data_IF_598850176706
#
_entry.id   IF_598850176706
#
_cell.length_a   1.000
_cell.length_b   1.000
_cell.length_c   1.000
_cell.angle_alpha   90.00
_cell.angle_beta   90.00
_cell.angle_gamma   90.00
#
_symmetry.space_group_name_H-M   'P 1'
#
loop_
_entity.id
_entity.type
_entity.pdbx_description
1 polymer ?
#
# COMPACT_ATOMS: atom_id res chain seq x y z
N UNK A 1 2.99 -17.80 7.83
CA UNK A 1 4.67 -17.89 7.50
C UNK A 1 5.49 -17.36 8.50
N UNK A 2 6.30 -18.04 8.99
CA UNK A 2 7.17 -17.60 9.78
C UNK A 2 8.53 -16.80 9.35
N UNK A 3 9.19 -15.83 10.27
CA UNK A 3 10.09 -15.23 9.70
C UNK A 3 11.82 -15.43 9.47
N UNK A 4 12.85 -15.43 9.02
CA UNK A 4 14.07 -16.21 9.25
C UNK A 4 14.73 -15.89 10.53
N UNK A 5 13.85 -16.00 11.59
CA UNK A 5 14.24 -16.25 12.75
C UNK A 5 13.18 -16.71 13.66
N UNK A 6 12.30 -17.61 12.73
CA UNK A 6 11.79 -18.67 13.77
C UNK A 6 10.27 -18.01 14.26
N UNK A 7 10.20 -16.95 14.47
CA UNK A 7 8.99 -16.18 14.57
C UNK A 7 8.14 -16.35 13.85
N UNK A 8 6.14 -16.57 14.68
CA UNK A 8 5.18 -16.64 13.72
C UNK A 8 4.68 -15.21 13.25
N UNK A 9 4.28 -14.94 12.11
CA UNK A 9 4.12 -14.07 11.35
C UNK A 9 2.85 -13.18 12.75
N UNK A 10 2.44 -14.07 13.55
CA UNK A 10 0.88 -14.35 14.11
C UNK A 10 1.12 -12.88 15.04
N UNK A 11 2.09 -12.07 15.41
CA UNK A 11 2.55 -10.87 16.53
C UNK A 11 2.69 -9.74 15.90
N UNK A 12 2.80 -9.78 14.20
CA UNK A 12 2.80 -8.29 13.95
C UNK A 12 1.55 -7.94 14.01
N UNK A 13 0.95 -6.95 15.02
CA UNK A 13 -0.37 -6.51 15.21
C UNK A 13 -0.66 -5.60 13.85
N UNK A 14 -1.25 -6.30 12.67
CA UNK A 14 -1.54 -5.66 11.83
C UNK A 14 -2.67 -4.55 12.39
N UNK A 15 -2.84 -3.28 12.84
CA UNK A 15 -3.42 -2.15 13.11
C UNK A 15 -4.50 -1.99 11.91
N UNK A 16 -6.30 -2.68 11.95
CA UNK A 16 -6.94 -1.57 11.09
C UNK A 16 -7.16 0.02 11.61
N UNK A 17 -7.15 0.77 11.46
CA UNK A 17 -7.44 2.15 11.69
C UNK A 17 -8.20 2.53 11.16
N UNK A 18 -9.34 3.14 11.91
CA UNK A 18 -10.04 4.48 11.13
C UNK A 18 -9.44 5.28 10.71
N UNK A 19 -9.93 6.24 9.44
CA UNK A 19 -8.91 7.49 9.22
C UNK A 19 -10.08 8.31 8.96
N UNK A 20 -10.19 9.35 9.40
CA UNK A 20 -11.21 10.96 8.55
C UNK A 20 -10.39 11.63 7.58
N UNK A 21 -10.48 10.57 6.01
CA UNK A 21 -9.59 11.10 4.96
C UNK A 21 -10.43 11.26 3.73
N UNK A 22 -11.37 12.00 3.67
CA UNK A 22 -12.05 12.07 2.49
C UNK A 22 -11.24 11.05 0.89
N UNK A 23 -12.22 10.52 0.02
CA UNK A 23 -11.76 10.24 -0.82
C UNK A 23 -10.60 10.75 -1.58
N UNK A 24 -11.13 12.25 -1.97
CA UNK A 24 -10.55 13.44 -2.76
C UNK A 24 -9.49 13.89 -2.00
N UNK A 25 -9.45 13.87 -0.65
CA UNK A 25 -8.27 14.26 0.32
C UNK A 25 -7.00 13.22 -0.01
N UNK A 26 -7.47 12.14 0.29
CA UNK A 26 -6.41 10.68 -0.10
C UNK A 26 -5.52 10.84 -1.65
N UNK A 27 -6.38 11.12 -2.59
CA UNK A 27 -6.25 11.89 -3.90
C UNK A 27 -5.30 12.67 -4.16
N UNK A 28 -5.55 13.74 -3.52
CA UNK A 28 -4.13 15.10 -3.34
C UNK A 28 -3.34 14.42 -2.80
N UNK A 29 -3.22 13.54 -1.55
CA UNK A 29 -1.93 13.30 -0.92
C UNK A 29 -0.88 12.53 -1.69
N UNK A 30 -1.45 12.24 -2.49
CA UNK A 30 -0.90 10.90 -3.85
C UNK A 30 0.01 10.06 -2.98
N UNK A 31 0.53 9.24 -1.83
CA UNK A 31 1.07 9.08 -1.36
C UNK A 31 2.03 8.27 -1.88
N UNK A 32 3.29 8.01 -1.76
CA UNK A 32 4.13 6.76 -3.30
C UNK A 32 3.47 5.52 -2.34
N UNK A 33 3.23 4.81 -3.72
CA UNK A 33 2.72 3.30 -3.18
C UNK A 33 1.75 2.56 -4.59
N UNK A 34 1.70 1.57 -4.12
CA UNK A 34 0.93 0.43 -5.60
C UNK A 34 -0.58 0.67 -4.79
N UNK A 35 -1.57 1.55 -5.74
CA UNK A 35 -3.30 0.94 -5.12
C UNK A 35 -3.62 0.53 -6.27
N UNK A 36 -4.79 -0.34 -6.08
CA UNK A 36 -5.91 -1.14 -6.58
C UNK A 36 -6.83 -0.96 -5.96
N UNK A 37 -7.81 -0.42 -7.02
CA UNK A 37 -9.12 -0.70 -7.05
C UNK A 37 -10.24 -1.55 -6.71
N UNK A 38 -11.14 -2.40 -6.03
CA UNK A 38 -11.28 -3.41 -6.06
C UNK A 38 -13.17 -3.30 -5.22
N UNK A 39 -13.86 -3.92 -6.48
CA UNK A 39 -15.64 -3.87 -6.12
C UNK A 39 -16.32 -4.94 -5.19
N UNK A 40 -16.79 -4.04 -4.01
CA UNK A 40 -17.63 -5.30 -3.61
C UNK A 40 -18.71 -6.56 -4.03
N UNK A 41 -19.46 -7.58 -4.02
CA UNK A 41 -20.60 -7.98 -4.58
C UNK A 41 -21.09 -8.37 -3.21
N UNK A 42 -22.35 -7.74 -3.13
CA UNK A 42 -23.64 -7.83 -1.92
C UNK A 42 -23.03 -8.13 -0.75
N UNK A 43 -21.86 -7.25 -0.43
CA UNK A 43 -21.14 -7.18 1.01
C UNK A 43 -20.56 -8.59 1.11
N UNK A 44 -20.60 -9.88 0.23
CA UNK A 44 -20.24 -11.15 0.51
C UNK A 44 -18.94 -11.75 -0.06
N UNK A 45 -18.62 -10.66 -1.41
CA UNK A 45 -17.28 -11.37 -2.64
C UNK A 45 -16.44 -10.10 -2.80
N UNK A 46 -15.32 -10.18 -2.94
CA UNK A 46 -14.65 -8.83 -3.67
C UNK A 46 -14.32 -9.62 -5.43
N UNK A 47 -14.94 -9.13 -6.38
CA UNK A 47 -14.84 -9.43 -7.80
C UNK A 47 -13.15 -9.75 -8.06
N UNK A 48 -12.88 -10.68 -8.27
CA UNK A 48 -11.44 -10.75 -9.15
C UNK A 48 -10.51 -10.68 -7.95
N UNK A 49 -10.37 -10.83 -6.90
CA UNK A 49 -9.39 -10.38 -5.93
C UNK A 49 -8.15 -11.09 -6.13
N UNK A 50 -8.17 -12.51 -6.83
CA UNK A 50 -6.90 -12.77 -6.93
C UNK A 50 -5.95 -11.83 -8.06
N UNK A 51 -6.66 -10.94 -8.99
CA UNK A 51 -6.15 -10.09 -9.99
C UNK A 51 -5.96 -9.00 -9.35
N UNK A 52 -5.95 -8.49 -8.45
CA UNK A 52 -6.29 -7.16 -7.97
C UNK A 52 -4.84 -7.54 -6.92
N UNK A 53 -4.80 -8.82 -6.06
CA UNK A 53 -3.77 -9.30 -5.19
C UNK A 53 -2.20 -9.26 -6.50
N UNK A 54 -2.60 -9.76 -7.40
CA UNK A 54 -1.56 -9.65 -8.47
C UNK A 54 -1.00 -8.46 -8.97
N UNK A 55 -1.97 -7.93 -9.19
CA UNK A 55 -1.88 -6.08 -9.64
C UNK A 55 -0.74 -5.43 -9.07
N UNK A 56 -1.31 -5.73 -7.48
CA UNK A 56 -0.14 -4.79 -6.29
C UNK A 56 0.98 -5.30 -6.09
N UNK A 57 1.07 -6.79 -6.26
CA UNK A 57 2.63 -7.10 -6.03
C UNK A 57 3.61 -7.02 -7.28
N UNK A 58 2.14 -6.84 -8.29
CA UNK A 58 3.36 -6.54 -9.95
C UNK A 58 4.03 -5.01 -9.80
N UNK A 59 2.93 -4.40 -9.33
CA UNK A 59 3.18 -2.96 -9.22
C UNK A 59 4.36 -2.55 -8.02
N UNK A 60 4.59 -3.06 -7.31
CA UNK A 60 5.52 -3.24 -6.57
C UNK A 60 6.78 -3.69 -6.18
N UNK A 61 6.77 -4.65 -7.11
CA UNK A 61 8.19 -4.81 -7.47
C UNK A 61 9.17 -4.14 -8.98
N UNK A 62 7.95 -3.68 -9.63
CA UNK A 62 8.35 -2.65 -10.18
C UNK A 62 8.95 -1.13 -9.59
N UNK A 63 8.62 -0.75 -8.83
CA UNK A 63 9.02 0.34 -7.47
C UNK A 63 10.28 0.18 -7.09
N UNK A 64 11.06 1.38 -6.84
CA UNK A 64 12.20 0.71 -5.77
C UNK A 64 11.99 2.22 -5.14
N UNK A 65 12.19 1.70 -3.46
CA UNK A 65 11.80 2.64 -2.61
C UNK A 65 13.42 3.31 -1.81
N UNK A 66 13.74 4.50 -2.29
CA UNK A 66 14.61 5.21 -1.85
C UNK A 66 14.71 5.36 -0.16
N UNK A 67 16.12 5.58 0.09
CA UNK A 67 16.16 6.28 2.02
C UNK A 67 15.47 7.73 1.70
N UNK A 68 14.35 7.90 2.47
CA UNK A 68 14.40 9.49 2.28
C UNK A 68 14.59 10.81 2.74
N UNK A 69 16.45 10.37 2.87
CA UNK A 69 17.37 11.28 3.05
C UNK A 69 17.51 12.33 2.49
N UNK A 70 16.83 11.95 0.89
CA UNK A 70 16.91 12.90 -0.12
C UNK A 70 15.85 13.52 -0.57
N UNK A 71 14.71 13.21 0.01
CA UNK A 71 13.81 14.28 -0.66
C UNK A 71 13.72 15.68 -0.19
N UNK A 72 14.91 16.30 -1.02
CA UNK A 72 14.34 17.85 -1.03
C UNK A 72 12.99 18.32 -1.64
N UNK A 73 12.26 18.46 -0.65
CA UNK A 73 11.56 19.54 -1.03
C UNK A 73 11.64 20.95 -1.91
N UNK A 74 11.17 20.69 -2.49
CA UNK A 74 11.17 21.88 -3.47
C UNK A 74 11.35 22.80 -3.39
N UNK A 75 12.68 23.55 -2.96
CA UNK A 75 12.79 25.03 -2.48
C UNK A 75 13.67 25.70 -4.22
N UNK A 76 13.10 26.44 -4.71
CA UNK A 76 13.72 26.93 -5.51
C UNK A 76 14.81 27.39 -5.55
N UNK A 77 16.36 26.80 -6.42
CA UNK A 77 17.13 27.29 -6.55
C UNK A 77 17.42 27.20 -8.06
N UNK A 78 17.64 28.64 -8.56
CA UNK A 78 18.37 29.07 -9.69
C UNK A 78 19.88 28.97 -9.77
N UNK A 79 20.12 28.38 -10.97
CA UNK A 79 21.91 28.57 -11.16
C UNK A 79 22.32 27.59 -11.15
N UNK A 80 23.03 26.26 -11.55
CA UNK A 80 24.28 26.37 -11.98
C UNK A 80 24.52 25.20 -12.73
N UNK A 81 24.71 25.56 -14.26
CA UNK A 81 25.38 24.64 -15.51
C UNK A 81 26.60 23.77 -14.84
N UNK A 82 26.43 22.55 -14.96
CA UNK A 82 27.27 21.88 -15.52
C UNK A 82 27.12 20.96 -15.77
N UNK A 83 27.78 20.12 -17.30
CA UNK A 83 27.31 18.85 -18.19
C UNK A 83 28.06 18.10 -17.92
N UNK A 84 27.09 17.20 -16.57
CA UNK A 84 27.86 15.81 -16.60
C UNK A 84 26.86 14.90 -17.22
N UNK A 85 27.22 14.33 -18.32
CA UNK A 85 26.73 13.41 -19.27
C UNK A 85 25.67 11.97 -18.03
N UNK A 86 24.45 12.31 -18.54
CA UNK A 86 23.16 11.20 -18.06
C UNK A 86 23.86 9.78 -18.45
N UNK A 87 24.90 8.86 -17.00
CA UNK A 87 24.88 7.65 -16.71
C UNK A 87 23.47 7.14 -16.43
N UNK A 88 22.60 6.68 -17.41
CA UNK A 88 21.86 5.79 -16.40
C UNK A 88 22.57 4.69 -15.31
N UNK A 89 22.61 5.54 -13.93
CA UNK A 89 22.42 4.80 -12.85
C UNK A 89 21.16 4.38 -12.87
N UNK A 90 20.99 2.94 -12.94
CA UNK A 90 20.15 2.12 -12.57
C UNK A 90 19.98 2.17 -11.26
N UNK A 91 18.86 3.25 -10.57
CA UNK A 91 19.13 3.18 -9.17
C UNK A 91 18.39 2.14 -8.24
N UNK A 92 19.37 1.69 -7.16
CA UNK A 92 19.10 0.44 -7.24
C UNK A 92 18.88 0.08 -5.84
N UNK A 93 17.63 -0.49 -5.86
CA UNK A 93 17.19 0.09 -4.12
C UNK A 93 18.04 -0.62 -2.81
N UNK A 94 18.13 -0.41 -2.08
CA UNK A 94 19.31 -0.59 -0.32
C UNK A 94 18.25 -2.27 -0.35
N UNK A 95 18.91 -2.86 -0.07
CA UNK A 95 19.14 -4.28 -0.15
C UNK A 95 18.22 -4.53 1.26
N UNK A 96 18.22 -3.63 2.46
CA UNK A 96 17.08 -4.26 3.45
C UNK A 96 16.09 -3.64 3.16
N UNK A 97 15.39 -2.69 2.45
CA UNK A 97 13.89 -1.76 1.93
C UNK A 97 14.08 -3.78 0.87
N UNK A 98 15.08 -4.54 0.14
CA UNK A 98 14.16 -5.23 -1.12
C UNK A 98 14.19 -6.04 -0.20
N UNK A 99 14.51 -6.66 0.81
CA UNK A 99 14.31 -8.01 1.30
C UNK A 99 13.06 -7.89 2.58
N UNK A 100 13.10 -6.81 3.20
CA UNK A 100 11.81 -6.34 3.68
C UNK A 100 10.39 -6.33 2.78
N UNK A 101 10.54 -6.08 1.18
CA UNK A 101 9.77 -5.99 0.56
C UNK A 101 9.01 -7.06 -0.01
N UNK A 102 9.76 -8.24 -0.16
CA UNK A 102 10.07 -9.80 -0.28
C UNK A 102 8.06 -9.80 0.11
N UNK A 103 7.63 -9.93 1.45
CA UNK A 103 6.20 -10.71 1.29
C UNK A 103 4.99 -9.97 0.58
N UNK A 104 5.48 -8.36 0.08
CA UNK A 104 4.84 -7.69 -0.37
C UNK A 104 4.54 -7.38 -1.93
N UNK A 105 5.76 -8.44 -2.36
CA UNK A 105 6.01 -8.76 -3.86
C UNK A 105 5.78 -9.77 -4.22
N UNK A 106 5.69 -10.70 -3.05
CA UNK A 106 5.03 -12.41 -3.72
C UNK A 106 2.96 -12.58 -3.23
N UNK A 107 2.99 -12.74 -4.30
CA UNK A 107 1.32 -12.85 -4.18
C UNK A 107 0.61 -13.80 -3.24
N UNK A 108 1.03 -15.22 -3.32
CA UNK A 108 0.93 -16.18 -2.33
C UNK A 108 1.13 -15.74 -0.56
N UNK A 109 2.57 -14.84 -0.64
CA UNK A 109 2.65 -14.13 0.60
C UNK A 109 1.99 -13.42 1.40
N UNK A 110 1.57 -12.55 0.08
CA UNK A 110 0.90 -10.98 0.27
C UNK A 110 -0.54 -11.39 0.19
N UNK A 111 -1.38 -12.42 -0.03
CA UNK A 111 -2.33 -12.75 -0.48
C UNK A 111 -2.96 -13.07 1.48
N UNK A 112 -1.92 -14.28 2.25
CA UNK A 112 -1.81 -14.08 3.81
C UNK A 112 -2.12 -13.61 4.27
N UNK A 113 -1.45 -12.19 4.06
CA UNK A 113 -1.52 -10.94 4.73
C UNK A 113 -2.78 -9.96 4.93
N UNK A 114 -3.21 -9.95 4.06
CA UNK A 114 -4.16 -9.02 2.97
C UNK A 114 -6.00 -9.17 3.33
N UNK A 115 -5.52 -10.38 3.62
CA UNK A 115 -6.76 -11.20 3.43
C UNK A 115 -7.61 -10.89 4.95
N UNK A 116 -6.64 -10.95 6.01
CA UNK A 116 -7.05 -10.70 7.33
C UNK A 116 -7.54 -9.28 7.63
N UNK A 117 -6.70 -8.34 7.00
CA UNK A 117 -7.05 -7.10 6.96
C UNK A 117 -8.67 -6.89 5.82
N UNK A 118 -8.49 -7.27 4.96
CA UNK A 118 -9.77 -6.95 4.01
C UNK A 118 -11.19 -7.51 5.02
N UNK A 119 -11.12 -8.52 5.71
CA UNK A 119 -12.02 -9.02 6.68
C UNK A 119 -12.38 -8.22 7.30
N UNK A 120 -11.39 -7.64 8.54
CA UNK A 120 -11.48 -6.97 9.50
C UNK A 120 -11.55 -5.35 8.90
N UNK A 121 -11.30 -5.24 8.40
CA UNK A 121 -11.70 -3.71 7.55
C UNK A 121 -13.15 -3.78 6.54
N UNK A 122 -13.31 -4.36 6.15
CA UNK A 122 -14.62 -4.37 5.24
C UNK A 122 -15.78 -4.58 6.23
N UNK A 123 -15.78 -5.95 7.21
CA UNK A 123 -16.83 -5.81 8.85
C UNK A 123 -16.61 -4.04 9.27
N UNK A 124 -15.90 -3.79 9.49
CA UNK A 124 -16.35 -2.37 10.56
C UNK A 124 -16.58 -1.29 9.51
N UNK A 125 -16.57 -1.67 8.39
CA UNK A 125 -16.97 -0.61 7.11
C UNK A 125 -18.40 -0.81 7.36
N UNK A 126 -18.68 -1.89 7.40
CA UNK A 126 -20.43 -2.29 6.61
C UNK A 126 -21.21 -1.83 7.85
N UNK A 127 -20.64 -2.42 9.25
CA UNK A 127 -21.21 -2.02 10.99
C UNK A 127 -21.39 -0.27 10.94
N UNK A 128 -20.28 0.34 10.46
CA UNK A 128 -20.68 1.79 10.43
C UNK A 128 -21.56 2.31 9.37
N UNK A 129 -21.36 2.14 8.00
CA UNK A 129 -22.82 2.24 7.55
C UNK A 129 -23.81 1.73 7.44
N UNK A 130 -24.31 0.45 7.85
CA UNK A 130 -25.13 0.02 8.92
C UNK A 130 -25.80 1.15 10.25
N UNK A 131 -25.11 1.53 10.83
CA UNK A 131 -25.65 2.14 11.80
C UNK A 131 -25.47 3.77 11.49
N UNK A 132 -25.13 3.76 10.28
CA UNK A 132 -25.53 5.47 9.89
C UNK A 132 -26.95 5.62 9.00
N UNK A 133 -26.87 4.13 8.19
CA UNK A 133 -28.08 4.18 7.51
C UNK A 133 -29.22 4.81 8.50
N UNK A 134 -29.27 4.63 9.79
CA UNK A 134 -30.59 4.67 10.20
C UNK A 134 -30.82 6.61 10.40
N UNK A 135 -29.77 7.23 10.32
CA UNK A 135 -30.01 8.56 10.47
C UNK A 135 -30.00 8.96 9.07
N UNK A 136 -30.46 8.60 7.80
CA UNK A 136 -31.09 9.43 6.52
C UNK A 136 -32.53 8.79 6.39
N UNK A 137 -33.26 9.35 7.25
CA UNK A 137 -34.99 9.91 6.83
C UNK A 137 -34.63 10.94 6.61
N UNK A 138 -35.02 11.33 5.68
CA UNK A 138 -35.79 12.90 5.30
C UNK A 138 -35.06 13.67 3.80
#
# INVERSE_FOLDING_TARGET
LKTMKGESLNDAELAVTETQTTPNEFLLQYPIGAYTSARTVNRTAIMDLQEHINRTCNSLKLMKFKNSENLSVGGNKDKSNNNTSEENIEETEPVHVTQEMVPYRNPEIFKELIIPLLKIGLTKYFEIEEETSWHIKG
#
